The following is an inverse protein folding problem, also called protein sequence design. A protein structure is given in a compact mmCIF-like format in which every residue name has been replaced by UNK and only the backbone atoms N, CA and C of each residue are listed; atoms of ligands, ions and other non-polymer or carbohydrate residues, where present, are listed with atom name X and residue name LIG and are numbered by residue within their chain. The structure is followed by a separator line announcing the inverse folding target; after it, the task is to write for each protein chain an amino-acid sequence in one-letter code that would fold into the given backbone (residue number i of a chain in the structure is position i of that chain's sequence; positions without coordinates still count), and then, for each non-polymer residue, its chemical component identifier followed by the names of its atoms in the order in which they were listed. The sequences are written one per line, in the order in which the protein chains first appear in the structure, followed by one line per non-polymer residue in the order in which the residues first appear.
data_IF_479079256154
#
_entry.id   IF_479079256154
#
_cell.length_a   1.000
_cell.length_b   1.000
_cell.length_c   1.000
_cell.angle_alpha   90.00
_cell.angle_beta   90.00
_cell.angle_gamma   90.00
#
_symmetry.space_group_name_H-M   'P 1'
#
loop_
_entity.id
_entity.type
_entity.pdbx_description
1 polymer ?
#
# COMPACT_ATOMS: atom_id res chain seq x y z
N UNK A 1 -18.63 11.92 -12.57
CA UNK A 1 -19.59 12.23 -13.83
C UNK A 1 -20.04 11.45 -14.89
N UNK A 2 -21.37 11.03 -15.45
CA UNK A 2 -21.62 10.24 -16.53
C UNK A 2 -21.50 9.88 -17.71
N UNK A 3 -20.85 8.68 -17.32
CA UNK A 3 -20.27 8.41 -18.77
C UNK A 3 -20.64 7.13 -19.24
N UNK A 4 -21.09 7.10 -20.40
CA UNK A 4 -21.66 5.36 -20.96
C UNK A 4 -21.02 4.42 -21.55
N UNK A 5 -20.35 3.47 -21.53
CA UNK A 5 -19.39 2.31 -22.05
C UNK A 5 -19.87 1.07 -22.33
N UNK A 6 -19.25 0.74 -23.40
CA UNK A 6 -20.21 -0.53 -23.53
C UNK A 6 -19.47 -1.77 -23.04
N UNK A 7 -19.47 -2.46 -22.38
CA UNK A 7 -19.10 -3.38 -21.89
C UNK A 7 -19.19 -4.94 -22.25
N UNK A 8 -18.69 -6.13 -22.14
CA UNK A 8 -18.87 -7.45 -22.34
C UNK A 8 -19.68 -7.98 -21.34
N UNK A 9 -20.82 -8.71 -21.86
CA UNK A 9 -21.99 -8.87 -20.94
C UNK A 9 -21.23 -9.87 -19.28
N UNK A 10 -20.48 -10.82 -20.11
CA UNK A 10 -19.64 -11.67 -18.93
C UNK A 10 -19.22 -10.63 -17.57
N UNK A 11 -18.05 -9.78 -18.37
CA UNK A 11 -17.38 -8.65 -17.64
C UNK A 11 -18.50 -8.21 -16.33
N UNK A 12 -19.24 -7.83 -17.14
CA UNK A 12 -20.55 -6.83 -15.97
C UNK A 12 -21.23 -7.99 -15.35
N UNK A 13 -21.33 -9.18 -15.34
CA UNK A 13 -22.07 -9.86 -14.36
C UNK A 13 -21.08 -10.37 -13.77
N UNK A 14 -20.01 -10.59 -14.12
CA UNK A 14 -18.77 -10.39 -12.87
C UNK A 14 -18.74 -9.67 -12.04
N UNK A 15 -18.25 -8.17 -12.71
CA UNK A 15 -17.71 -7.18 -11.96
C UNK A 15 -19.60 -6.40 -10.71
N UNK A 16 -20.26 -7.03 -10.83
CA UNK A 16 -21.51 -6.71 -10.04
C UNK A 16 -21.53 -7.87 -9.32
N UNK A 17 -20.81 -9.09 -9.57
CA UNK A 17 -21.05 -9.82 -8.11
C UNK A 17 -19.94 -9.59 -7.35
N UNK A 18 -19.12 -8.93 -7.85
CA UNK A 18 -17.27 -8.76 -6.83
C UNK A 18 -18.05 -7.29 -6.35
N UNK A 19 -18.89 -6.50 -6.60
CA UNK A 19 -19.36 -5.60 -6.28
C UNK A 19 -20.20 -5.67 -4.71
N UNK A 20 -21.62 -6.68 -5.42
CA UNK A 20 -21.56 -7.30 -4.00
C UNK A 20 -21.04 -7.69 -3.27
N UNK A 21 -20.39 -8.62 -3.27
CA UNK A 21 -19.42 -9.28 -2.25
C UNK A 21 -18.50 -8.44 -1.43
N UNK A 22 -18.31 -7.18 -1.82
CA UNK A 22 -17.45 -6.22 -1.50
C UNK A 22 -18.34 -5.62 -0.67
N UNK A 23 -19.50 -5.05 -0.59
CA UNK A 23 -20.89 -4.44 -0.29
C UNK A 23 -19.88 -2.53 -1.37
N UNK A 24 -19.82 -3.01 -2.45
CA UNK A 24 -19.19 -1.92 -3.03
C UNK A 24 -21.15 -1.76 -4.23
N UNK A 25 -20.52 -0.37 -5.25
CA UNK A 25 -21.45 0.05 -6.34
C UNK A 25 -20.44 -0.52 -7.39
N UNK A 26 -20.98 -0.72 -8.35
CA UNK A 26 -20.68 -1.51 -9.94
C UNK A 26 -19.55 0.23 -10.08
N UNK A 27 -19.97 1.59 -10.11
CA UNK A 27 -19.10 2.34 -10.60
C UNK A 27 -18.41 2.56 -9.73
N UNK A 28 -18.33 2.49 -8.27
CA UNK A 28 -17.38 2.50 -7.30
C UNK A 28 -15.79 1.10 -7.98
N UNK A 29 -16.59 0.26 -7.98
CA UNK A 29 -15.44 -1.11 -8.87
C UNK A 29 -14.68 -0.13 -10.23
N UNK A 30 -15.41 0.47 -11.00
CA UNK A 30 -15.28 0.76 -12.13
C UNK A 30 -13.68 1.82 -11.67
N UNK A 31 -14.63 2.86 -11.00
CA UNK A 31 -13.65 3.89 -10.76
C UNK A 31 -12.25 3.56 -10.27
N UNK A 32 -12.38 2.21 -9.63
CA UNK A 32 -11.12 1.74 -8.35
C UNK A 32 -9.96 1.32 -9.65
N UNK A 33 -11.01 0.52 -10.25
CA UNK A 33 -10.22 -0.40 -11.45
C UNK A 33 -9.19 1.00 -12.23
N UNK A 34 -10.00 1.87 -12.90
CA UNK A 34 -9.79 3.10 -13.88
C UNK A 34 -8.63 3.61 -12.91
N UNK A 35 -8.81 3.92 -11.50
CA UNK A 35 -7.41 4.24 -10.77
C UNK A 35 -6.32 4.22 -10.77
N UNK A 36 -6.44 2.39 -10.17
CA UNK A 36 -5.47 1.56 -10.35
C UNK A 36 -4.73 1.74 -11.86
N UNK A 37 -5.11 1.26 -12.97
CA UNK A 37 -4.64 1.42 -14.52
C UNK A 37 -3.90 2.76 -14.50
N UNK A 38 -4.70 3.35 -14.08
CA UNK A 38 -3.64 4.93 -14.50
C UNK A 38 -2.38 5.39 -13.69
N UNK A 39 -2.77 5.03 -12.24
CA UNK A 39 -1.65 5.13 -11.39
C UNK A 39 -0.85 4.21 -11.39
N UNK A 40 -0.85 3.11 -11.97
CA UNK A 40 -0.05 2.07 -11.79
C UNK A 40 1.07 2.04 -12.82
N UNK A 41 1.19 3.23 -13.88
CA UNK A 41 1.85 3.85 -14.49
C UNK A 41 3.29 4.19 -14.00
N UNK A 42 3.46 4.10 -12.74
CA UNK A 42 4.79 4.44 -11.54
C UNK A 42 5.33 2.81 -11.44
N UNK A 43 4.80 1.99 -11.36
CA UNK A 43 5.00 0.06 -11.01
C UNK A 43 6.39 -0.10 -12.09
N UNK A 44 7.62 0.89 -12.73
CA UNK A 44 8.62 0.53 -12.67
C UNK A 44 9.75 1.62 -12.53
N UNK A 45 9.69 2.37 -11.45
CA UNK A 45 11.52 2.38 -11.09
C UNK A 45 11.66 1.12 -9.82
N UNK A 46 12.32 0.18 -10.48
CA UNK A 46 12.76 -0.93 -9.92
C UNK A 46 13.08 -0.44 -8.59
N UNK A 47 12.40 -0.47 -7.29
CA UNK A 47 12.06 -0.56 -6.07
C UNK A 47 13.75 -0.87 -5.82
N UNK A 48 15.11 0.34 -5.68
CA UNK A 48 16.08 -0.78 -5.32
C UNK A 48 16.16 -1.11 -4.12
N UNK A 49 16.85 -1.75 -3.55
CA UNK A 49 17.11 -2.98 -2.38
C UNK A 49 17.59 -1.87 -1.71
N UNK A 50 17.04 -1.62 -0.70
CA UNK A 50 17.63 -0.57 0.38
C UNK A 50 18.52 -1.79 0.82
N UNK A 51 19.72 -1.51 1.19
CA UNK A 51 20.55 -1.94 1.97
C UNK A 51 20.73 -0.91 3.49
N UNK A 52 20.34 -1.89 4.03
CA UNK A 52 20.63 -0.94 5.43
C UNK A 52 21.99 -0.91 6.43
N UNK A 53 22.76 0.04 6.72
CA UNK A 53 24.06 0.03 6.95
C UNK A 53 23.75 -0.83 8.16
N UNK A 54 23.93 -1.51 8.50
CA UNK A 54 24.03 -2.66 10.09
C UNK A 54 25.70 -2.43 10.80
N UNK A 55 25.50 -2.23 11.70
CA UNK A 55 26.63 -2.46 12.98
C UNK A 55 27.03 -3.72 13.63
N UNK A 56 27.96 -3.82 14.10
CA UNK A 56 28.04 -5.15 14.79
C UNK A 56 27.57 -4.80 15.94
N UNK A 57 27.23 -5.50 17.06
CA UNK A 57 27.13 -5.82 18.27
C UNK A 57 26.35 -6.37 19.31
N UNK A 58 26.17 -6.76 20.43
CA UNK A 58 25.47 -8.12 21.44
C UNK A 58 24.07 -8.15 21.09
N UNK A 59 23.47 -6.77 20.55
CA UNK A 59 21.98 -6.44 20.28
C UNK A 59 21.95 -5.29 21.16
N UNK A 60 20.35 -5.42 21.47
CA UNK A 60 19.91 -4.12 22.00
C UNK A 60 20.32 -4.28 23.54
N UNK A 61 20.79 -3.23 24.04
CA UNK A 61 20.54 -2.88 25.77
C UNK A 61 19.26 -2.89 26.83
N UNK A 62 19.09 -3.84 27.37
CA UNK A 62 18.32 -4.27 28.00
C UNK A 62 17.48 -3.25 28.85
N UNK A 63 15.99 -3.28 28.49
CA UNK A 63 15.23 -1.72 29.10
C UNK A 63 15.36 -0.65 28.62
N UNK A 64 15.83 -0.77 27.50
CA UNK A 64 15.81 0.69 26.02
C UNK A 64 14.56 -0.19 25.39
N UNK A 65 13.89 1.06 25.25
CA UNK A 65 12.85 1.06 24.07
C UNK A 65 13.14 1.74 23.04
N UNK A 66 13.58 1.17 21.96
CA UNK A 66 13.67 1.64 20.25
C UNK A 66 12.55 2.54 19.88
N UNK A 67 11.43 1.88 20.40
CA UNK A 67 10.22 3.15 19.81
C UNK A 67 10.34 4.37 19.90
N UNK A 68 10.73 4.45 21.45
CA UNK A 68 10.71 5.74 22.28
C UNK A 68 11.74 6.60 21.84
N UNK A 69 11.70 7.55 20.49
CA UNK A 69 12.93 8.20 19.93
C UNK A 69 13.48 9.62 21.35
N UNK A 70 12.82 9.66 22.21
CA UNK A 70 13.16 10.66 23.38
C UNK A 70 13.88 10.59 24.18
N UNK A 71 13.41 9.00 24.99
CA UNK A 71 14.54 8.26 25.53
C UNK A 71 15.88 8.19 25.34
N UNK A 72 15.62 7.54 23.88
CA UNK A 72 16.49 6.86 23.13
C UNK A 72 18.00 7.66 23.21
N UNK A 73 17.38 9.27 22.76
CA UNK A 73 18.49 10.32 22.83
C UNK A 73 19.28 10.14 23.35
N UNK A 74 18.38 10.63 25.07
CA UNK A 74 18.97 11.14 25.94
C UNK A 74 20.24 10.19 26.31
N UNK A 75 20.04 8.27 26.04
CA UNK A 75 21.05 7.64 26.54
C UNK A 75 22.36 7.85 25.37
N UNK A 76 21.86 8.31 24.55
CA UNK A 76 23.10 8.37 22.87
C UNK A 76 23.91 8.97 23.49
N UNK A 77 23.87 10.64 24.40
CA UNK A 77 24.07 11.67 24.20
C UNK A 77 25.17 12.03 25.58
N UNK A 78 24.89 10.50 26.36
CA UNK A 78 25.52 10.57 27.41
C UNK A 78 27.04 9.52 26.80
#
# INVERSE_FOLDING_TARGET
MRTTIRLDDQLLEATKQYAFARGKTFTAVVEDALREKLMSRSASKKRHRVKLTTVNGNGVNPGIDLDDSAALLDVMDN
#
